data_IF_686269345962
#
_entry.id   IF_686269345962
#
_cell.length_a   1.000
_cell.length_b   1.000
_cell.length_c   1.000
_cell.angle_alpha   90.00
_cell.angle_beta   90.00
_cell.angle_gamma   90.00
#
_symmetry.space_group_name_H-M   'P 1'
#
loop_
_entity.id
_entity.type
_entity.pdbx_description
1 polymer ?
#
# COMPACT_ATOMS: atom_id res chain seq x y z
N UNK A 1 9.49 -56.31 4.83
CA UNK A 1 8.03 -55.36 3.83
C UNK A 1 7.63 -54.70 4.59
N UNK A 2 7.29 -53.23 4.47
CA UNK A 2 8.29 -52.19 3.65
C UNK A 2 7.41 -50.78 5.00
N UNK A 3 8.30 -49.94 5.05
CA UNK A 3 8.34 -48.64 4.86
C UNK A 3 8.19 -47.74 5.39
N UNK A 4 8.93 -46.90 6.39
CA UNK A 4 8.80 -45.45 6.44
C UNK A 4 7.93 -44.54 7.17
N UNK A 5 8.19 -44.01 8.18
CA UNK A 5 7.97 -42.89 9.52
C UNK A 5 7.57 -41.74 7.54
N UNK A 6 7.14 -41.20 7.91
CA UNK A 6 6.82 -39.86 7.29
C UNK A 6 6.25 -39.12 7.64
N UNK A 7 7.12 -38.21 8.56
CA UNK A 7 6.67 -36.88 9.19
C UNK A 7 5.98 -36.23 8.49
N UNK A 8 4.48 -35.77 8.34
CA UNK A 8 4.47 -34.30 7.68
C UNK A 8 4.59 -33.44 8.89
N UNK A 9 6.02 -32.55 8.91
CA UNK A 9 6.12 -31.23 8.95
C UNK A 9 5.39 -30.35 8.39
N UNK A 10 4.14 -29.72 9.17
CA UNK A 10 3.09 -29.09 8.73
C UNK A 10 3.94 -27.65 8.91
N UNK A 11 4.68 -27.66 7.21
CA UNK A 11 5.02 -25.97 7.12
C UNK A 11 3.91 -24.80 7.88
N UNK A 12 3.78 -24.38 9.42
CA UNK A 12 3.41 -23.32 9.75
C UNK A 12 3.99 -21.68 8.94
N UNK A 13 3.20 -22.06 8.24
CA UNK A 13 3.40 -20.84 7.19
C UNK A 13 3.05 -19.40 8.89
N UNK A 14 3.91 -18.71 8.87
CA UNK A 14 3.65 -17.67 9.79
C UNK A 14 3.02 -16.59 8.49
N UNK A 15 1.65 -16.53 8.66
CA UNK A 15 0.27 -15.15 8.39
C UNK A 15 1.02 -14.62 9.54
N UNK A 16 2.14 -13.76 9.22
CA UNK A 16 2.53 -12.56 9.87
C UNK A 16 1.30 -11.31 9.44
N UNK A 17 0.13 -11.51 10.36
CA UNK A 17 -1.18 -10.61 9.90
C UNK A 17 -0.63 -9.34 9.82
N UNK A 18 -1.33 -8.95 8.84
CA UNK A 18 -0.77 -7.77 8.26
C UNK A 18 -1.12 -6.84 9.17
N UNK A 19 -1.04 -5.54 9.24
CA UNK A 19 -1.34 -4.31 10.51
C UNK A 19 -2.63 -4.19 9.50
N UNK A 20 -3.85 -4.34 10.64
CA UNK A 20 -5.36 -3.81 9.70
C UNK A 20 -5.39 -2.90 9.37
N UNK A 21 -4.92 -1.81 8.81
CA UNK A 21 -4.85 -1.09 8.13
C UNK A 21 -4.66 -1.32 6.64
N UNK A 22 -4.04 -2.11 6.38
CA UNK A 22 -3.63 -3.09 5.18
C UNK A 22 -4.81 -3.85 4.35
N UNK A 23 -5.35 -4.61 5.24
CA UNK A 23 -6.50 -5.08 4.41
C UNK A 23 -7.82 -4.83 5.16
N UNK A 24 -8.24 -3.59 5.91
CA UNK A 24 -9.35 -3.20 5.94
C UNK A 24 -9.94 -3.09 4.84
N UNK A 25 -11.26 -2.58 4.79
CA UNK A 25 -12.04 -2.21 3.50
C UNK A 25 -11.53 -0.82 3.13
N UNK A 26 -10.92 -0.47 2.31
CA UNK A 26 -10.49 1.28 2.06
C UNK A 26 -11.60 1.78 0.88
N UNK A 27 -12.53 2.18 1.74
CA UNK A 27 -14.27 2.50 1.28
C UNK A 27 -13.79 4.31 1.67
N UNK A 28 -12.83 4.69 2.04
CA UNK A 28 -13.17 6.37 2.24
C UNK A 28 -12.48 7.12 0.63
N UNK A 29 -13.35 7.82 0.83
CA UNK A 29 -13.67 9.39 -0.17
C UNK A 29 -13.36 10.14 -0.05
N UNK A 30 -13.18 11.61 -1.24
CA UNK A 30 -13.12 12.86 -0.67
C UNK A 30 -14.20 13.49 -1.65
N UNK A 31 -15.46 13.85 -0.97
CA UNK A 31 -16.82 14.24 -1.51
C UNK A 31 -16.79 15.58 -2.17
N UNK A 32 -15.83 16.14 -1.98
CA UNK A 32 -15.67 17.79 -2.28
C UNK A 32 -14.47 17.67 -3.85
N UNK A 33 -13.98 16.68 -4.14
CA UNK A 33 -13.05 16.09 -5.19
C UNK A 33 -13.89 16.19 -6.18
N UNK A 34 -13.27 16.44 -7.35
CA UNK A 34 -13.58 16.54 -8.56
C UNK A 34 -13.82 15.40 -9.55
N UNK A 35 -12.57 14.52 -9.07
CA UNK A 35 -12.89 13.28 -9.46
C UNK A 35 -13.58 12.50 -8.19
N UNK A 36 -14.50 11.38 -8.69
CA UNK A 36 -15.55 10.52 -7.83
C UNK A 36 -14.48 9.34 -7.79
N UNK A 37 -13.77 9.00 -7.96
CA UNK A 37 -12.99 7.67 -8.45
C UNK A 37 -11.60 8.55 -7.71
N UNK A 38 -11.79 9.01 -6.74
CA UNK A 38 -10.17 9.90 -6.45
C UNK A 38 -10.12 8.84 -5.52
N UNK A 39 -8.74 8.15 -5.26
CA UNK A 39 -8.20 7.17 -4.46
C UNK A 39 -7.97 7.93 -2.96
N UNK A 40 -8.31 7.50 -2.13
CA UNK A 40 -7.30 8.03 -0.57
C UNK A 40 -6.40 7.59 0.34
N UNK A 41 -6.76 6.14 -0.03
CA UNK A 41 -6.24 4.72 0.28
C UNK A 41 -5.08 4.64 -0.85
N UNK A 42 -3.76 4.41 -0.12
CA UNK A 42 -2.48 3.78 -1.57
C UNK A 42 -1.59 2.96 -0.24
N UNK A 43 -1.67 2.09 -1.04
CA UNK A 43 -0.16 1.20 -0.87
C UNK A 43 0.84 1.29 -1.72
N UNK A 44 1.77 1.54 -1.31
CA UNK A 44 3.07 2.21 -1.87
C UNK A 44 3.85 0.57 -2.73
N UNK A 45 3.29 -0.70 -2.66
CA UNK A 45 3.38 -1.78 -3.43
C UNK A 45 2.74 -1.74 -4.52
N UNK A 46 1.52 -1.31 -4.38
CA UNK A 46 0.42 -1.29 -5.92
C UNK A 46 1.20 0.21 -6.43
N UNK A 47 2.13 0.51 -6.63
CA UNK A 47 2.60 1.81 -7.65
C UNK A 47 4.13 1.39 -7.13
N UNK A 48 4.83 -0.52 -7.57
CA UNK A 48 5.64 -0.82 -8.35
C UNK A 48 6.88 -0.36 -6.93
N UNK A 49 6.82 -0.74 -5.72
CA UNK A 49 7.87 -0.48 -4.64
C UNK A 49 7.68 -1.82 -4.19
N UNK A 50 9.34 -2.33 -4.14
CA UNK A 50 9.05 -3.71 -3.75
C UNK A 50 9.35 -3.83 -2.58
N UNK A 51 10.40 -2.80 -1.62
CA UNK A 51 10.31 -3.14 -0.33
C UNK A 51 11.18 -3.97 -0.18
N UNK A 52 12.32 -4.85 -0.80
CA UNK A 52 13.93 -5.53 -0.67
C UNK A 52 15.03 -4.91 0.19
N UNK A 53 14.97 -3.59 0.09
CA UNK A 53 15.88 -2.87 0.46
C UNK A 53 17.48 -3.08 -0.11
N UNK A 54 17.49 -3.32 -2.11
CA UNK A 54 17.98 -3.55 -2.61
C UNK A 54 17.03 -2.79 -3.91
N UNK A 55 16.44 -2.54 -4.30
CA UNK A 55 15.93 -1.63 -5.54
C UNK A 55 15.41 -0.32 -5.10
N UNK A 56 15.69 0.64 -5.98
CA UNK A 56 15.45 2.04 -5.25
C UNK A 56 13.74 2.30 -5.79
N UNK A 57 13.34 2.84 -4.87
CA UNK A 57 11.57 2.24 -4.74
C UNK A 57 10.98 3.87 -4.69
N UNK A 58 11.86 4.75 -4.92
CA UNK A 58 12.04 6.33 -4.73
C UNK A 58 10.83 6.77 -5.86
N UNK A 59 11.11 6.36 -7.18
CA UNK A 59 10.10 6.62 -7.92
C UNK A 59 8.61 6.50 -7.13
N UNK A 60 8.22 4.55 -7.15
CA UNK A 60 7.31 4.16 -6.78
C UNK A 60 6.44 5.07 -5.66
N UNK A 61 7.01 4.93 -4.46
CA UNK A 61 6.94 6.11 -3.50
C UNK A 61 6.04 7.18 -3.37
N UNK A 62 7.03 8.46 -4.13
CA UNK A 62 6.68 9.84 -5.10
C UNK A 62 5.60 9.34 -5.87
N UNK A 63 4.88 8.71 -6.73
CA UNK A 63 3.64 8.51 -7.47
C UNK A 63 2.67 8.22 -6.59
N UNK A 64 3.14 7.30 -5.74
CA UNK A 64 1.83 6.97 -4.23
C UNK A 64 1.24 8.17 -3.93
N UNK A 65 2.49 9.13 -3.66
CA UNK A 65 1.92 10.40 -2.70
C UNK A 65 1.48 11.57 -3.76
N UNK A 66 1.63 11.40 -4.89
CA UNK A 66 1.64 12.45 -6.32
C UNK A 66 0.05 12.38 -6.81
N UNK A 67 0.05 10.94 -6.85
CA UNK A 67 -1.26 10.28 -8.17
C UNK A 67 -2.49 11.10 -7.31
N UNK A 68 -3.43 11.32 -8.80
CA UNK A 68 -4.71 11.95 -8.08
C UNK A 68 -4.59 13.39 -8.34
N UNK A 69 -3.78 14.01 -8.92
CA UNK A 69 -3.57 15.71 -9.41
C UNK A 69 -3.77 16.70 -8.07
N UNK A 70 -3.17 16.64 -6.92
CA UNK A 70 -2.94 16.92 -5.92
C UNK A 70 -2.44 17.78 -5.74
N UNK A 71 -2.54 18.87 -4.27
CA UNK A 71 -1.68 20.06 -4.00
C UNK A 71 -0.44 19.77 -4.11
N UNK A 72 0.64 19.78 -4.93
CA UNK A 72 1.68 19.71 -5.14
C UNK A 72 2.73 21.49 -4.84
N UNK A 73 3.82 20.81 -4.19
CA UNK A 73 5.02 22.18 -3.74
C UNK A 73 4.75 23.40 -5.23
N UNK A 74 4.38 24.56 -4.85
CA UNK A 74 4.23 25.62 -6.06
C UNK A 74 3.38 25.37 -6.78
N UNK A 75 1.95 24.92 -6.69
CA UNK A 75 1.10 24.92 -7.30
C UNK A 75 0.03 25.16 -6.71
N UNK A 76 -0.35 25.02 -4.82
CA UNK A 76 -1.39 25.24 -4.77
C UNK A 76 -0.53 25.90 -3.10
N UNK A 77 -0.93 26.80 -1.90
CA UNK A 77 -0.84 26.89 -1.10
C UNK A 77 -1.50 26.09 0.35
N UNK A 78 -2.32 25.32 0.17
CA UNK A 78 -3.17 24.73 0.62
C UNK A 78 -4.80 23.95 -0.15
N UNK A 79 -4.84 22.99 0.59
CA UNK A 79 -5.93 22.13 -0.06
C UNK A 79 -6.36 21.18 0.78
N UNK A 80 -7.82 20.73 1.01
CA UNK A 80 -8.54 19.63 1.96
C UNK A 80 -9.55 18.60 1.08
N UNK A 81 -9.45 18.68 -0.07
CA UNK A 81 -10.07 18.19 -1.10
C UNK A 81 -9.30 16.96 -1.87
N UNK A 82 -8.04 17.27 -1.62
CA UNK A 82 -7.09 16.22 -2.34
C UNK A 82 -6.25 15.12 -0.93
N UNK A 83 -6.87 14.56 -0.03
CA UNK A 83 -6.53 13.93 0.92
C UNK A 83 -5.81 12.75 0.43
N UNK A 84 -4.58 12.37 1.39
CA UNK A 84 -3.28 10.75 0.79
C UNK A 84 -2.97 10.02 2.09
N UNK A 85 -3.62 9.32 2.17
CA UNK A 85 -3.21 7.83 3.26
C UNK A 85 -2.21 7.11 2.34
N UNK A 86 -0.97 7.45 2.46
CA UNK A 86 0.57 6.36 2.18
C UNK A 86 0.65 5.18 2.90
N UNK A 87 0.10 4.18 2.41
CA UNK A 87 0.69 2.92 3.33
C UNK A 87 1.90 2.43 3.19
N UNK A 88 2.55 1.92 4.19
CA UNK A 88 3.81 1.08 3.46
C UNK A 88 3.70 0.35 4.62
N UNK A 89 3.99 -1.13 3.76
CA UNK A 89 3.58 -2.30 4.22
C UNK A 89 4.86 -2.90 4.82
N UNK A 90 5.16 -4.12 5.18
CA UNK A 90 6.13 -4.60 6.07
C UNK A 90 7.03 -4.98 4.49
N UNK A 91 8.18 -4.55 4.54
CA UNK A 91 10.00 -4.55 3.54
C UNK A 91 10.88 -3.96 3.39
#
# INVERSE_FOLDING_TARGET
MRVTAAFWLAAATLAKAAYWMEDIAHQGISPYHPDPNYKVFRNVKDFGAKGDGVTDDTAAINLAISSGERCAPGKCKGETTSPATVYFPPG
#
